data_IF_459931548473
#
_entry.id   IF_459931548473
#
_cell.length_a   1.000
_cell.length_b   1.000
_cell.length_c   1.000
_cell.angle_alpha   90.00
_cell.angle_beta   90.00
_cell.angle_gamma   90.00
#
_symmetry.space_group_name_H-M   'P 1'
#
loop_
_entity.id
_entity.type
_entity.pdbx_description
1 polymer ?
#
# COMPACT_ATOMS: atom_id res chain seq x y z
N UNK A 1 9.83 21.15 0.27
CA UNK A 1 8.21 20.64 -0.07
C UNK A 1 8.10 21.51 -1.30
N UNK A 2 8.47 21.70 -2.44
CA UNK A 2 7.75 22.04 -3.56
C UNK A 2 8.41 20.89 -4.86
N UNK A 3 7.40 20.82 -5.71
CA UNK A 3 7.36 20.18 -7.13
C UNK A 3 7.01 18.71 -7.05
N UNK A 4 6.82 18.05 -6.15
CA UNK A 4 6.10 16.25 -6.20
C UNK A 4 4.98 16.65 -7.06
N UNK A 5 3.97 17.60 -7.19
CA UNK A 5 2.97 17.68 -7.13
C UNK A 5 2.64 18.12 -8.72
N UNK A 6 3.41 18.36 -9.48
CA UNK A 6 3.48 18.83 -10.55
C UNK A 6 3.31 17.63 -12.24
N UNK A 7 4.33 16.70 -11.37
CA UNK A 7 4.70 15.76 -12.18
C UNK A 7 3.38 14.30 -12.63
N UNK A 8 2.76 14.20 -11.24
CA UNK A 8 1.76 13.29 -11.05
C UNK A 8 0.40 13.37 -11.97
N UNK A 9 0.25 14.80 -12.50
CA UNK A 9 -0.64 14.94 -13.56
C UNK A 9 -0.79 14.30 -14.97
N UNK A 10 0.25 13.62 -15.22
CA UNK A 10 -0.17 12.99 -16.76
C UNK A 10 -0.51 11.37 -16.08
N UNK A 11 -0.17 10.61 -15.18
CA UNK A 11 -0.59 9.45 -15.19
C UNK A 11 -1.86 8.83 -14.84
N UNK A 12 -2.50 9.49 -13.99
CA UNK A 12 -4.05 8.80 -13.63
C UNK A 12 -4.89 9.64 -14.71
N UNK A 13 -4.57 9.66 -15.52
CA UNK A 13 -5.46 10.18 -16.39
C UNK A 13 -6.59 9.32 -17.21
N UNK A 14 -5.96 7.55 -17.36
CA UNK A 14 -6.65 6.73 -17.87
C UNK A 14 -7.48 6.20 -17.15
N UNK A 15 -7.30 6.18 -16.05
CA UNK A 15 -8.13 5.78 -14.86
C UNK A 15 -9.25 6.32 -14.40
N UNK A 16 -9.58 7.54 -14.49
CA UNK A 16 -10.71 8.54 -13.96
C UNK A 16 -11.21 9.25 -15.32
N UNK A 17 -11.31 8.83 -16.79
CA UNK A 17 -12.03 9.07 -17.34
C UNK A 17 -13.26 8.49 -17.28
N UNK A 18 -13.37 7.06 -16.26
CA UNK A 18 -14.81 6.78 -16.30
C UNK A 18 -15.87 7.24 -15.77
N UNK A 19 -15.26 8.20 -14.26
CA UNK A 19 -16.64 8.81 -13.97
C UNK A 19 -17.57 10.24 -14.67
N UNK A 20 -16.53 10.96 -15.48
CA UNK A 20 -17.52 11.67 -16.57
C UNK A 20 -17.80 10.86 -17.61
N UNK A 21 -17.82 10.02 -18.22
CA UNK A 21 -18.84 9.71 -19.21
C UNK A 21 -19.44 8.29 -18.67
N UNK A 22 -20.94 8.37 -17.76
CA UNK A 22 -22.17 7.67 -16.92
C UNK A 22 -21.94 6.25 -18.49
N UNK A 23 -21.09 5.25 -18.05
CA UNK A 23 -21.38 3.81 -18.28
C UNK A 23 -21.74 3.82 -19.57
N UNK A 24 -20.61 3.67 -20.35
CA UNK A 24 -20.59 2.88 -21.71
C UNK A 24 -18.73 2.62 -22.47
N UNK A 25 -18.38 1.65 -22.18
CA UNK A 25 -17.13 0.88 -22.77
C UNK A 25 -17.16 1.75 -24.64
N UNK A 26 -16.76 3.24 -24.43
CA UNK A 26 -15.92 3.10 -25.80
C UNK A 26 -14.05 2.95 -25.97
N UNK A 27 -13.41 2.45 -26.26
CA UNK A 27 -11.81 2.08 -27.01
C UNK A 27 -11.82 3.79 -27.48
N UNK A 28 -11.33 5.00 -26.98
CA UNK A 28 -10.77 5.50 -27.37
C UNK A 28 -9.18 5.66 -27.85
N UNK A 29 -8.98 5.91 -29.38
CA UNK A 29 -7.49 5.97 -29.26
C UNK A 29 -6.93 7.54 -29.45
N UNK A 30 -6.13 7.73 -28.83
CA UNK A 30 -5.12 8.80 -28.48
C UNK A 30 -4.01 8.79 -29.32
N UNK A 31 -4.40 9.62 -30.46
CA UNK A 31 -2.67 9.97 -30.86
C UNK A 31 -1.92 10.67 -29.99
N UNK A 32 -0.38 10.50 -30.18
CA UNK A 32 0.35 11.03 -29.42
C UNK A 32 0.20 13.08 -29.92
N UNK A 33 0.93 13.73 -29.56
CA UNK A 33 1.12 15.04 -30.08
C UNK A 33 2.43 15.54 -29.26
N UNK A 34 3.36 15.16 -30.14
CA UNK A 34 5.03 15.41 -29.14
C UNK A 34 5.14 17.18 -29.20
N UNK A 35 5.39 17.71 -28.52
CA UNK A 35 6.01 19.08 -28.34
C UNK A 35 7.33 19.05 -27.66
N UNK A 36 8.77 19.40 -28.12
CA UNK A 36 10.02 18.97 -27.69
C UNK A 36 10.22 20.64 -27.49
N UNK A 37 10.86 20.81 -26.45
CA UNK A 37 11.49 21.67 -26.33
C UNK A 37 12.86 21.31 -25.79
N UNK A 38 14.16 21.73 -26.17
CA UNK A 38 15.67 21.49 -25.93
C UNK A 38 15.82 22.81 -25.34
N UNK A 39 16.73 22.05 -23.92
CA UNK A 39 17.65 23.29 -23.72
C UNK A 39 19.17 22.91 -23.18
N UNK A 40 19.45 23.28 -24.39
CA UNK A 40 21.05 23.05 -23.74
C UNK A 40 22.05 23.68 -22.68
N UNK A 41 22.66 23.08 -21.97
CA UNK A 41 23.83 24.10 -21.07
C UNK A 41 24.91 23.07 -20.81
N UNK A 42 25.93 23.69 -21.71
CA UNK A 42 27.04 23.10 -21.28
C UNK A 42 27.74 23.71 -20.15
N UNK A 43 28.83 22.60 -19.74
CA UNK A 43 30.02 23.07 -18.64
C UNK A 43 31.18 22.05 -19.10
N UNK A 44 32.29 23.08 -19.21
CA UNK A 44 33.55 22.24 -19.92
C UNK A 44 34.69 21.71 -19.14
N UNK A 45 35.03 21.00 -19.77
CA UNK A 45 36.33 19.95 -19.20
C UNK A 45 37.18 20.32 -17.89
N UNK A 46 37.70 19.17 -17.45
CA UNK A 46 38.46 19.50 -16.14
C UNK A 46 39.17 17.96 -16.29
N UNK A 47 40.42 17.90 -16.97
CA UNK A 47 40.61 16.53 -16.82
C UNK A 47 42.32 16.75 -15.96
N UNK A 48 42.64 15.83 -14.89
CA UNK A 48 43.89 15.67 -14.37
C UNK A 48 43.70 13.75 -13.83
N UNK A 49 45.08 13.99 -14.66
CA UNK A 49 45.43 12.64 -14.43
C UNK A 49 46.17 12.35 -13.43
N UNK A 50 46.54 11.46 -12.66
CA UNK A 50 47.57 11.31 -11.64
C UNK A 50 47.82 10.05 -11.63
N UNK A 51 49.33 9.28 -11.95
CA UNK A 51 49.75 8.17 -12.00
C UNK A 51 49.51 7.25 -10.73
N UNK A 52 49.98 5.76 -11.57
CA UNK A 52 49.07 4.32 -10.68
C UNK A 52 51.57 4.21 -10.05
N UNK A 53 51.22 3.75 -9.34
CA UNK A 53 52.56 2.76 -8.44
C UNK A 53 51.85 1.53 -8.21
N UNK A 54 52.68 0.54 -8.26
CA UNK A 54 52.13 -0.51 -7.50
C UNK A 54 52.66 -1.06 -6.22
N UNK A 55 52.06 -1.21 -5.11
CA UNK A 55 52.54 -1.47 -3.83
C UNK A 55 52.28 -3.57 -3.54
N UNK A 56 53.41 -3.66 -3.51
CA UNK A 56 53.36 -5.86 -3.35
C UNK A 56 52.37 -6.26 -2.43
N UNK A 57 52.21 -7.40 -2.70
CA UNK A 57 51.44 -8.76 -2.15
C UNK A 57 51.73 -9.00 -0.94
N UNK A 58 51.20 -9.07 0.67
CA UNK A 58 51.66 -9.65 1.74
C UNK A 58 50.12 -10.67 2.15
N UNK A 59 50.14 -11.66 1.71
CA UNK A 59 49.47 -12.43 2.17
C UNK A 59 49.77 -13.23 3.66
N UNK A 60 48.87 -12.82 4.33
CA UNK A 60 48.46 -13.28 5.90
C UNK A 60 46.99 -13.53 6.37
N UNK A 61 46.39 -14.58 6.26
CA UNK A 61 45.17 -15.17 7.07
C UNK A 61 45.07 -14.76 7.86
N UNK A 62 44.21 -14.15 8.10
CA UNK A 62 43.59 -13.87 9.82
C UNK A 62 42.10 -14.31 9.59
N UNK A 63 41.50 -15.33 10.16
CA UNK A 63 40.04 -15.78 10.57
C UNK A 63 39.13 -14.50 10.47
N UNK A 64 38.83 -14.51 9.52
CA UNK A 64 37.14 -13.01 9.38
C UNK A 64 36.04 -14.05 10.36
N UNK A 65 36.45 -13.75 11.90
CA UNK A 65 35.05 -13.17 12.57
C UNK A 65 34.13 -12.75 11.66
N UNK A 66 33.18 -12.74 10.69
CA UNK A 66 31.80 -12.10 10.35
C UNK A 66 31.40 -12.04 11.71
N UNK A 67 31.30 -10.60 12.16
CA UNK A 67 30.83 -9.87 13.06
C UNK A 67 29.62 -10.01 11.87
N UNK A 68 28.36 -10.36 11.72
CA UNK A 68 26.97 -9.88 11.78
C UNK A 68 26.66 -8.98 12.97
N UNK A 69 27.05 -7.39 12.42
CA UNK A 69 26.56 -5.77 12.48
C UNK A 69 25.14 -6.31 11.91
N UNK A 70 24.03 -6.22 13.38
CA UNK A 70 22.72 -5.97 13.11
C UNK A 70 22.92 -4.71 13.05
N UNK A 71 22.40 -4.53 11.61
CA UNK A 71 22.06 -3.06 11.15
C UNK A 71 20.58 -2.92 11.77
N UNK A 72 20.45 -1.79 12.95
CA UNK A 72 19.52 -1.53 13.61
C UNK A 72 18.93 -0.66 11.85
N UNK A 73 17.85 -1.01 11.34
CA UNK A 73 16.86 -0.26 9.73
C UNK A 73 16.11 0.21 11.05
N UNK A 74 16.82 1.58 11.08
CA UNK A 74 15.74 2.90 11.61
C UNK A 74 14.52 2.80 10.81
N UNK A 75 13.35 2.34 10.96
CA UNK A 75 12.13 2.46 10.73
C UNK A 75 11.35 3.63 10.95
N UNK A 76 11.18 4.64 10.61
CA UNK A 76 9.90 5.42 11.27
C UNK A 76 8.80 4.86 11.47
N UNK A 77 8.48 4.88 12.63
CA UNK A 77 6.97 3.98 13.36
C UNK A 77 5.98 4.79 13.83
N UNK A 78 4.78 4.91 13.01
CA UNK A 78 4.03 5.65 13.40
C UNK A 78 3.50 4.91 14.24
N UNK A 79 3.15 5.26 15.61
CA UNK A 79 2.71 4.58 16.68
C UNK A 79 1.09 4.93 17.33
N UNK A 80 0.15 3.59 17.20
CA UNK A 80 -1.16 3.66 17.78
C UNK A 80 -1.46 3.00 18.62
N UNK A 81 -2.58 3.17 19.52
CA UNK A 81 -3.36 2.73 20.20
C UNK A 81 -4.90 2.57 20.45
N UNK A 82 -5.00 0.99 19.98
CA UNK A 82 -6.79 0.85 20.06
C UNK A 82 -7.31 0.10 21.46
N UNK A 83 -8.02 0.86 22.67
CA UNK A 83 -8.55 0.43 23.70
C UNK A 83 -9.99 -0.46 23.19
N UNK A 84 -9.80 -1.65 23.88
CA UNK A 84 -10.71 -2.81 23.92
C UNK A 84 -10.84 -2.68 25.30
N UNK A 85 -12.00 -2.12 25.70
CA UNK A 85 -12.59 -2.67 27.41
C UNK A 85 -12.78 -4.13 27.63
N UNK A 86 -12.28 -4.37 28.97
CA UNK A 86 -12.01 -5.59 29.11
C UNK A 86 -11.11 -6.69 28.69
N UNK A 87 -10.60 -6.19 27.41
CA UNK A 87 -9.08 -7.28 26.91
C UNK A 87 -8.06 -7.65 27.94
N UNK A 88 -7.70 -8.97 28.11
CA UNK A 88 -6.85 -9.77 29.17
C UNK A 88 -5.88 -9.24 29.16
N UNK A 89 -5.15 -8.97 27.86
CA UNK A 89 -3.76 -9.09 26.96
C UNK A 89 -3.69 -7.73 26.44
N UNK A 90 -2.39 -7.43 26.09
CA UNK A 90 -2.20 -6.51 24.87
C UNK A 90 -1.59 -7.10 23.63
N UNK A 91 -1.77 -6.76 22.52
CA UNK A 91 -1.45 -7.52 21.85
C UNK A 91 -0.74 -6.30 20.36
N UNK A 92 0.14 -6.17 19.48
CA UNK A 92 0.63 -5.58 19.23
C UNK A 92 1.05 -6.28 17.52
N UNK A 93 0.22 -5.18 16.57
CA UNK A 93 -0.19 -5.31 15.46
C UNK A 93 0.74 -4.26 14.58
N UNK A 94 1.53 -4.86 13.38
CA UNK A 94 2.11 -4.01 12.13
C UNK A 94 1.32 -4.13 11.31
N UNK A 95 0.96 -2.77 10.55
CA UNK A 95 0.57 -2.16 9.29
C UNK A 95 1.93 -1.69 8.86
N UNK A 96 1.62 -2.20 7.41
CA UNK A 96 2.28 -1.79 5.58
C UNK A 96 1.47 -1.63 5.09
N UNK A 97 1.47 -0.86 4.25
CA UNK A 97 0.88 -0.32 3.10
C UNK A 97 1.79 0.40 1.72
N UNK A 98 1.00 0.27 0.65
CA UNK A 98 1.49 1.44 -0.54
C UNK A 98 3.20 1.40 -0.27
N UNK A 99 3.57 -0.37 -0.30
CA UNK A 99 5.19 -0.37 -0.85
C UNK A 99 5.38 0.09 -1.91
N UNK A 100 4.24 -0.54 -3.45
CA UNK A 100 4.59 -0.20 -4.55
C UNK A 100 6.08 -0.89 -5.10
N UNK A 101 6.32 -1.99 -5.07
CA UNK A 101 7.23 -2.55 -5.18
C UNK A 101 7.22 -2.52 -6.62
N UNK A 102 8.54 -2.09 -7.59
CA UNK A 102 8.57 -2.37 -8.98
C UNK A 102 10.26 -2.94 -9.06
N UNK A 103 9.98 -4.19 -9.86
CA UNK A 103 11.33 -4.51 -9.86
C UNK A 103 11.51 -4.30 -11.69
N UNK A 104 12.52 -3.16 -12.24
CA UNK A 104 12.84 -3.18 -13.61
C UNK A 104 13.52 -4.56 -14.16
N UNK A 105 12.59 -5.35 -15.00
CA UNK A 105 12.50 -6.31 -16.14
C UNK A 105 11.93 -5.99 -17.24
N UNK A 106 11.75 -7.50 -17.72
CA UNK A 106 11.18 -7.45 -19.31
C UNK A 106 10.05 -7.54 -19.14
N UNK A 107 9.12 -7.80 -18.28
CA UNK A 107 7.94 -8.52 -17.99
C UNK A 107 6.61 -7.66 -18.12
N UNK A 108 6.74 -6.42 -18.75
CA UNK A 108 6.61 -5.29 -19.34
C UNK A 108 6.53 -4.28 -20.58
N UNK A 109 5.66 -4.05 -21.29
CA UNK A 109 5.62 -3.69 -22.37
C UNK A 109 6.91 -2.19 -23.33
N UNK A 110 8.23 -2.57 -23.68
CA UNK A 110 8.55 -1.79 -23.79
C UNK A 110 8.64 -0.21 -23.93
N UNK A 111 7.98 0.05 -24.81
CA UNK A 111 7.63 1.41 -24.87
C UNK A 111 6.93 2.15 -23.68
N UNK A 112 6.49 1.44 -22.27
CA UNK A 112 6.27 1.72 -21.09
C UNK A 112 7.73 2.06 -20.53
N UNK A 113 9.01 1.39 -20.52
CA UNK A 113 9.90 1.57 -19.82
C UNK A 113 10.38 2.70 -19.26
N UNK A 114 10.37 4.43 -20.12
CA UNK A 114 10.72 4.91 -19.21
C UNK A 114 9.48 5.99 -18.21
N UNK A 115 8.45 5.40 -18.43
CA UNK A 115 6.85 5.55 -17.32
C UNK A 115 7.33 5.00 -15.90
N UNK A 116 7.91 3.26 -16.34
CA UNK A 116 8.31 3.09 -15.32
C UNK A 116 9.32 3.38 -14.44
N UNK A 117 10.43 3.91 -15.05
CA UNK A 117 11.55 3.92 -14.67
C UNK A 117 11.50 5.42 -13.75
N UNK A 118 10.09 7.13 -13.79
CA UNK A 118 9.48 7.53 -13.10
C UNK A 118 8.92 7.08 -11.95
N UNK A 119 8.60 5.88 -11.84
CA UNK A 119 7.57 5.24 -11.02
C UNK A 119 8.60 4.64 -10.14
N UNK A 120 9.52 4.03 -10.55
CA UNK A 120 10.72 3.36 -9.27
C UNK A 120 11.46 4.73 -8.52
N UNK A 121 11.04 5.63 -9.27
CA UNK A 121 12.39 6.93 -8.91
C UNK A 121 10.71 7.78 -7.82
N UNK A 122 9.57 7.80 -7.87
CA UNK A 122 8.56 8.48 -7.13
C UNK A 122 8.32 7.58 -6.05
N UNK A 123 8.24 6.39 -6.14
CA UNK A 123 8.11 5.32 -4.96
C UNK A 123 9.97 5.14 -4.72
N UNK A 124 10.75 6.23 -3.88
CA UNK A 124 11.83 5.98 -3.66
C UNK A 124 11.65 6.46 -1.86
N UNK A 125 12.52 6.01 -1.43
CA UNK A 125 12.51 6.67 -0.15
C UNK A 125 13.81 8.24 0.07
N UNK A 126 13.17 8.81 0.94
CA UNK A 126 14.20 10.04 1.04
C UNK A 126 16.03 9.68 1.16
N UNK A 127 15.93 8.83 0.99
CA UNK A 127 17.60 8.12 1.54
C UNK A 127 18.50 7.58 -0.48
N UNK A 128 16.93 7.65 -1.48
CA UNK A 128 16.87 7.08 -2.98
C UNK A 128 17.17 5.67 -2.85
N UNK A 129 16.58 4.90 -1.91
CA UNK A 129 16.60 3.27 -1.81
C UNK A 129 15.12 3.50 -2.92
N UNK A 130 15.10 2.23 -3.54
CA UNK A 130 13.60 2.04 -4.28
C UNK A 130 12.79 1.19 -3.38
N UNK A 131 12.00 0.69 -3.75
CA UNK A 131 10.74 0.26 -3.05
C UNK A 131 11.23 -1.25 -2.95
N UNK A 132 11.85 -1.74 -3.92
CA UNK A 132 12.49 -3.11 -4.11
C UNK A 132 13.56 -3.47 -3.17
N UNK A 133 14.21 -2.51 -2.66
CA UNK A 133 15.68 -2.43 -2.28
C UNK A 133 15.31 -2.25 -0.37
N UNK A 134 14.34 -1.41 0.02
CA UNK A 134 13.56 -1.33 1.46
C UNK A 134 12.56 -1.97 2.06
N UNK A 135 12.13 -3.45 1.20
CA UNK A 135 11.06 -4.47 1.02
C UNK A 135 11.29 -5.38 2.23
N UNK A 136 12.95 -5.57 1.92
CA UNK A 136 13.59 -6.77 2.86
C UNK A 136 14.12 -5.73 4.27
N UNK A 137 14.43 -4.85 4.36
CA UNK A 137 14.92 -4.21 5.38
C UNK A 137 13.58 -3.54 6.38
N UNK A 138 12.16 -3.78 5.62
CA UNK A 138 10.96 -3.15 6.50
C UNK A 138 10.59 -4.81 7.26
N UNK A 139 10.65 -6.16 6.12
CA UNK A 139 10.62 -7.20 6.78
C UNK A 139 11.20 -7.49 7.58
N UNK A 140 12.31 -7.38 8.24
CA UNK A 140 13.76 -7.53 8.80
C UNK A 140 13.27 -6.75 10.14
N UNK A 141 12.61 -5.54 9.83
CA UNK A 141 12.24 -4.52 11.22
C UNK A 141 11.37 -5.16 11.63
N UNK A 142 9.96 -5.53 11.30
CA UNK A 142 9.15 -6.24 11.79
C UNK A 142 8.95 -7.49 12.24
N UNK A 143 9.84 -8.01 12.21
CA UNK A 143 10.49 -9.60 12.43
C UNK A 143 11.19 -9.08 14.02
N UNK A 144 11.96 -8.12 14.14
CA UNK A 144 12.79 -7.85 15.36
C UNK A 144 11.35 -6.96 16.22
N UNK A 145 10.36 -6.34 15.95
CA UNK A 145 9.19 -5.72 16.65
C UNK A 145 8.71 -7.17 17.37
N UNK A 146 8.76 -8.41 16.66
CA UNK A 146 8.37 -9.80 16.98
C UNK A 146 6.50 -8.97 17.58
N UNK A 147 5.48 -9.23 16.56
CA UNK A 147 4.42 -8.39 16.61
C UNK A 147 3.25 -9.98 16.67
N UNK A 148 2.21 -9.84 17.16
CA UNK A 148 0.82 -10.75 16.96
C UNK A 148 0.37 -10.62 16.03
N UNK A 149 0.29 -10.13 15.26
CA UNK A 149 -0.17 -9.95 13.54
C UNK A 149 0.33 -9.18 12.92
N UNK A 150 0.46 -8.78 11.27
CA UNK A 150 0.58 -7.81 10.64
C UNK A 150 -0.21 -8.44 9.47
N UNK A 151 -0.42 -7.20 8.86
CA UNK A 151 -1.53 -6.31 7.70
C UNK A 151 -0.59 -5.65 7.10
N UNK A 152 -0.97 -6.49 5.72
CA UNK A 152 -0.19 -5.72 4.57
C UNK A 152 -1.44 -4.89 3.62
N UNK A 153 -1.55 -4.16 3.86
CA UNK A 153 -3.13 -3.07 3.72
C UNK A 153 -3.34 -2.77 2.09
N UNK A 154 -2.66 -3.46 1.40
CA UNK A 154 -2.78 -3.04 -0.17
C UNK A 154 -1.68 -2.00 -0.54
N UNK A 155 -1.94 -1.90 -2.24
CA UNK A 155 -0.40 -1.59 -2.64
C UNK A 155 1.14 -2.15 -2.68
N UNK A 156 0.62 -3.22 -2.24
CA UNK A 156 2.36 -4.02 -2.04
C UNK A 156 2.99 -3.90 -3.51
N UNK A 157 2.51 -3.68 -4.52
CA UNK A 157 3.46 -4.24 -5.98
C UNK A 157 3.02 -2.67 -6.42
N UNK A 158 3.63 -2.52 -7.05
CA UNK A 158 2.62 -0.87 -8.10
C UNK A 158 1.80 -1.38 -9.13
N UNK A 159 2.02 -2.35 -10.24
CA UNK A 159 1.34 -3.03 -11.05
C UNK A 159 1.75 -4.65 -10.91
N UNK A 160 0.84 -5.44 -11.14
CA UNK A 160 1.16 -7.17 -11.71
C UNK A 160 2.22 -6.96 -12.71
N UNK A 161 3.34 -7.66 -12.38
CA UNK A 161 4.16 -8.82 -12.88
C UNK A 161 4.89 -9.52 -12.12
N UNK A 162 5.29 -10.91 -12.80
CA UNK A 162 5.39 -12.19 -11.89
C UNK A 162 7.50 -11.56 -11.12
N UNK A 163 7.79 -10.88 -11.84
CA UNK A 163 9.15 -9.95 -10.61
C UNK A 163 8.53 -9.32 -9.47
N UNK A 164 7.62 -8.48 -10.18
CA UNK A 164 6.93 -7.57 -8.87
C UNK A 164 6.63 -8.50 -7.33
N UNK A 165 5.58 -9.54 -7.86
CA UNK A 165 5.37 -10.26 -7.22
C UNK A 165 6.05 -12.10 -6.51
N UNK A 166 6.81 -12.22 -7.34
CA UNK A 166 7.97 -12.70 -6.81
C UNK A 166 8.89 -12.59 -5.68
N UNK A 167 9.09 -11.27 -6.06
CA UNK A 167 9.94 -10.02 -5.01
C UNK A 167 9.25 -9.70 -3.66
N UNK A 168 7.58 -9.40 -3.62
CA UNK A 168 7.08 -9.01 -2.84
C UNK A 168 6.97 -10.44 -1.77
N UNK A 169 6.67 -11.86 -2.05
CA UNK A 169 6.47 -13.18 -2.18
C UNK A 169 7.49 -13.56 -1.13
N UNK A 170 8.88 -13.00 -1.67
CA UNK A 170 9.84 -13.74 -1.40
C UNK A 170 10.66 -13.32 0.35
N UNK A 171 10.13 -12.20 0.34
CA UNK A 171 10.03 -11.61 2.07
C UNK A 171 9.54 -11.98 2.69
N UNK A 172 7.87 -11.15 1.43
CA UNK A 172 6.95 -11.75 2.86
C UNK A 172 6.84 -13.34 3.40
N UNK A 173 7.32 -14.10 2.95
CA UNK A 173 7.34 -15.59 3.64
C UNK A 173 8.83 -15.45 5.12
N UNK A 174 9.22 -14.77 4.88
CA UNK A 174 10.06 -14.37 5.87
C UNK A 174 9.56 -13.92 7.43
N UNK A 175 8.37 -13.13 6.61
CA UNK A 175 7.48 -12.78 8.22
C UNK A 175 7.52 -13.90 9.17
N UNK A 176 7.41 -13.85 10.47
CA UNK A 176 7.16 -14.64 11.43
C UNK A 176 5.80 -14.71 11.94
N UNK A 177 5.22 -14.16 12.01
CA UNK A 177 4.10 -13.30 12.78
C UNK A 177 2.88 -13.71 11.89
N UNK A 178 1.55 -14.31 11.87
CA UNK A 178 0.62 -14.39 11.18
C UNK A 178 0.18 -12.97 10.53
N UNK A 179 0.28 -12.72 9.33
CA UNK A 179 0.22 -11.83 7.82
C UNK A 179 -1.27 -12.05 7.51
N UNK A 180 -2.28 -10.97 7.55
CA UNK A 180 -3.24 -10.44 6.36
C UNK A 180 -2.90 -10.00 5.50
N UNK A 181 -3.17 -10.64 4.08
CA UNK A 181 -2.71 -9.11 2.86
C UNK A 181 -4.06 -9.06 2.57
N UNK A 182 -4.26 -7.80 2.65
CA UNK A 182 -5.77 -7.27 1.56
C UNK A 182 -4.82 -6.67 0.67
N UNK A 183 -5.55 -7.41 -0.87
CA UNK A 183 -5.19 -6.49 -2.12
C UNK A 183 -5.68 -5.31 -2.14
N UNK A 184 -5.15 -4.18 -3.11
CA UNK A 184 -5.59 -2.86 -3.19
C UNK A 184 -5.41 -2.72 -5.29
N UNK A 185 -5.93 -2.09 -6.09
CA UNK A 185 -6.14 -1.87 -7.40
C UNK A 185 -4.96 -2.46 -7.65
N UNK A 186 -3.26 -1.50 -7.02
CA UNK A 186 -2.18 -1.93 -7.86
C UNK A 186 -1.40 -3.42 -7.73
N UNK A 187 -2.04 -3.58 -6.70
CA UNK A 187 -1.49 -5.34 -7.28
C UNK A 187 -2.26 -5.94 -7.88
N UNK A 188 -3.31 -5.71 -8.40
CA UNK A 188 -3.77 -6.58 -9.24
C UNK A 188 -3.97 -5.88 -10.64
N UNK A 189 -3.61 -4.87 -10.92
CA UNK A 189 -3.05 -3.47 -12.26
C UNK A 189 -2.28 -3.96 -12.95
N UNK A 190 -2.69 -4.10 -14.27
CA UNK A 190 -1.98 -4.86 -15.33
C UNK A 190 -1.65 -3.72 -17.01
N UNK A 191 -1.46 -2.33 -16.23
CA UNK A 191 -1.46 -1.60 -16.85
C UNK A 191 0.01 -1.24 -18.21
N UNK A 192 1.04 -2.06 -17.68
CA UNK A 192 2.34 -1.98 -18.10
C UNK A 192 2.59 -3.22 -19.01
N UNK A 193 1.71 -4.23 -18.89
CA UNK A 193 1.57 -5.43 -19.25
C UNK A 193 0.91 -5.89 -20.22
N UNK A 194 0.98 -6.81 -21.77
CA UNK A 194 -0.26 -6.87 -22.34
C UNK A 194 0.24 -8.72 -22.17
N UNK A 195 0.69 -9.32 -21.50
CA UNK A 195 0.89 -10.55 -21.25
C UNK A 195 0.13 -11.10 -20.44
N UNK A 196 -1.03 -10.52 -19.49
CA UNK A 196 -1.53 -11.32 -18.56
C UNK A 196 -3.26 -10.45 -18.51
N UNK A 197 -4.40 -11.04 -18.48
CA UNK A 197 -5.87 -11.39 -18.32
C UNK A 197 -5.90 -10.89 -16.98
N UNK A 198 -7.04 -10.46 -16.51
CA UNK A 198 -7.49 -10.03 -15.16
C UNK A 198 -7.46 -11.31 -14.46
N UNK A 199 -7.77 -12.69 -15.33
CA UNK A 199 -8.07 -13.52 -14.81
C UNK A 199 -6.82 -14.49 -14.06
N UNK A 200 -5.70 -13.96 -15.21
CA UNK A 200 -4.43 -14.78 -14.77
C UNK A 200 -4.40 -13.90 -13.66
N UNK A 201 -3.85 -13.02 -13.36
CA UNK A 201 -3.54 -11.93 -12.76
C UNK A 201 -4.50 -12.34 -11.74
N UNK A 202 -5.61 -12.05 -10.97
CA UNK A 202 -6.46 -13.06 -9.94
C UNK A 202 -6.10 -14.41 -9.29
N UNK A 203 -5.97 -15.36 -10.40
CA UNK A 203 -5.40 -16.95 -10.15
C UNK A 203 -3.60 -16.77 -9.48
N UNK A 204 -3.25 -16.33 -10.52
CA UNK A 204 -1.71 -15.87 -9.54
C UNK A 204 -1.61 -15.15 -8.11
N UNK A 205 -1.99 -14.29 -8.06
CA UNK A 205 -2.23 -13.62 -6.62
C UNK A 205 -3.03 -14.94 -5.64
N UNK A 206 -4.17 -15.36 -5.77
CA UNK A 206 -4.67 -16.44 -5.18
C UNK A 206 -3.68 -17.89 -4.85
N UNK A 207 -2.94 -18.02 -5.84
CA UNK A 207 -1.99 -18.89 -5.52
C UNK A 207 -0.60 -18.58 -5.07
N UNK A 208 -0.43 -17.59 -4.93
CA UNK A 208 1.07 -16.79 -3.99
C UNK A 208 0.30 -16.82 -2.41
N UNK A 209 -0.76 -16.28 -2.04
CA UNK A 209 -1.05 -16.05 -0.98
C UNK A 209 -2.58 -15.96 -0.87
N UNK A 210 -3.20 -16.40 -0.04
CA UNK A 210 -4.73 -16.49 0.28
C UNK A 210 -5.50 -15.34 0.17
N UNK A 211 -5.92 -14.97 -0.88
CA UNK A 211 -6.85 -13.54 -1.39
C UNK A 211 -8.55 -13.77 -1.38
N UNK A 212 -9.15 -13.62 -0.44
CA UNK A 212 -10.40 -13.39 0.15
C UNK A 212 -11.18 -12.32 -0.16
N UNK A 213 -12.34 -11.79 -0.38
CA UNK A 213 -12.98 -10.43 -0.39
C UNK A 213 -12.95 -9.81 1.14
N UNK A 214 -13.26 -10.62 2.20
CA UNK A 214 -13.24 -10.73 3.57
C UNK A 214 -12.59 -11.37 4.39
N UNK A 215 -11.76 -11.23 5.06
CA UNK A 215 -10.09 -11.86 5.57
C UNK A 215 -10.38 -11.89 6.90
N UNK A 216 -10.36 -12.82 7.90
CA UNK A 216 -10.15 -13.06 9.40
C UNK A 216 -9.02 -13.43 10.42
N UNK A 217 -8.52 -12.58 10.97
CA UNK A 217 -7.58 -13.34 11.74
C UNK A 217 -8.28 -13.12 13.20
N UNK A 218 -8.57 -14.01 14.01
CA UNK A 218 -9.14 -14.32 15.54
C UNK A 218 -8.42 -13.52 16.64
N UNK A 219 -7.81 -13.19 17.45
CA UNK A 219 -7.35 -12.94 18.65
C UNK A 219 -8.07 -13.48 19.71
N UNK A 220 -9.24 -14.06 19.59
CA UNK A 220 -10.07 -14.79 20.80
C UNK A 220 -10.84 -13.50 21.36
N UNK A 221 -10.24 -12.43 21.57
CA UNK A 221 -10.83 -11.39 22.32
C UNK A 221 -11.84 -10.59 21.68
N UNK A 222 -10.82 -10.42 20.59
CA UNK A 222 -11.63 -9.61 19.20
C UNK A 222 -10.89 -10.06 17.97
N UNK A 223 -11.14 -9.46 16.82
CA UNK A 223 -11.01 -9.45 15.29
C UNK A 223 -10.50 -8.42 15.02
N UNK A 224 -9.42 -8.82 13.66
CA UNK A 224 -9.15 -8.27 12.74
C UNK A 224 -9.60 -8.42 11.81
N UNK A 225 -10.73 -7.56 10.80
CA UNK A 225 -11.21 -8.14 9.77
C UNK A 225 -11.07 -6.98 8.80
N UNK A 226 -10.54 -7.96 7.44
CA UNK A 226 -9.38 -7.12 6.37
C UNK A 226 -11.13 -7.13 5.18
N UNK A 227 -10.93 -6.46 4.59
CA UNK A 227 -11.39 -6.17 3.35
C UNK A 227 -10.80 -5.68 2.24
N UNK A 228 -10.69 -6.51 1.28
CA UNK A 228 -10.43 -6.40 -0.17
C UNK A 228 -11.37 -5.29 -0.95
N UNK A 229 -11.30 -3.81 -0.98
CA UNK A 229 -11.95 -3.10 -1.52
C UNK A 229 -11.68 -2.49 -2.67
N UNK A 230 -10.69 -2.98 -3.58
CA UNK A 230 -10.27 -2.71 -4.72
C UNK A 230 -11.00 -2.63 -6.14
N UNK A 231 -11.94 -2.66 -5.76
CA UNK A 231 -13.16 -2.71 -6.93
C UNK A 231 -14.57 -1.92 -6.35
N UNK A 232 -13.86 -1.07 -5.21
CA UNK A 232 -14.51 -0.02 -4.50
C UNK A 232 -16.33 -0.42 -4.33
N UNK A 233 -16.81 -1.97 -4.37
CA UNK A 233 -18.07 -2.62 -4.10
C UNK A 233 -17.37 -3.58 -3.64
N UNK A 234 -18.28 -4.28 -2.57
CA UNK A 234 -18.58 -5.25 -2.03
C UNK A 234 -19.64 -6.04 -2.40
N UNK A 235 -19.34 -7.37 -2.58
CA UNK A 235 -20.10 -8.27 -2.78
C UNK A 235 -21.43 -9.09 -1.99
N UNK A 236 -22.37 -9.41 -2.71
CA UNK A 236 -23.29 -10.43 -1.66
C UNK A 236 -22.81 -10.95 -1.37
N UNK A 237 -21.88 -12.28 -1.06
CA UNK A 237 -21.25 -13.37 -0.49
C UNK A 237 -20.25 -12.45 0.55
N UNK A 238 -19.58 -11.29 0.47
CA UNK A 238 -18.65 -10.58 1.06
C UNK A 238 -19.65 -9.99 2.50
N UNK A 239 -20.93 -9.37 1.84
CA UNK A 239 -21.95 -8.74 2.79
C UNK A 239 -21.97 -9.93 4.35
N UNK A 240 -22.96 -11.27 3.43
CA UNK A 240 -22.96 -12.25 4.38
C UNK A 240 -22.10 -12.88 4.97
N UNK A 241 -20.85 -12.57 4.59
CA UNK A 241 -19.86 -13.10 5.49
C UNK A 241 -19.65 -11.86 6.64
N UNK A 242 -19.58 -10.77 6.65
CA UNK A 242 -19.64 -9.47 7.30
C UNK A 242 -20.65 -9.49 8.41
N UNK A 243 -21.89 -10.03 7.78
CA UNK A 243 -23.37 -10.11 8.70
C UNK A 243 -22.97 -11.02 9.79
N UNK A 244 -21.98 -12.92 9.19
CA UNK A 244 -21.94 -13.68 10.41
C UNK A 244 -20.86 -13.26 11.37
N UNK A 245 -19.69 -12.17 11.42
CA UNK A 245 -18.55 -11.90 11.76
C UNK A 245 -19.22 -10.77 12.94
N UNK A 246 -20.00 -9.89 12.45
CA UNK A 246 -20.63 -8.85 13.13
C UNK A 246 -21.79 -9.64 14.21
N UNK A 247 -22.34 -11.00 14.15
CA UNK A 247 -22.98 -11.39 15.08
C UNK A 247 -21.98 -12.36 15.75
N UNK A 248 -20.96 -11.99 16.00
CA UNK A 248 -19.98 -13.64 17.26
C UNK A 248 -19.65 -11.74 18.69
N UNK A 249 -20.28 -11.40 18.76
CA UNK A 249 -20.55 -10.37 19.31
C UNK A 249 -18.74 -9.71 20.19
N UNK A 250 -18.06 -9.97 18.99
CA UNK A 250 -16.76 -9.30 19.27
C UNK A 250 -16.61 -8.35 18.70
N UNK A 251 -15.84 -7.31 19.58
CA UNK A 251 -14.44 -6.39 18.90
C UNK A 251 -14.03 -6.73 17.33
N UNK A 252 -14.32 -5.82 17.04
CA UNK A 252 -13.56 -5.87 14.98
C UNK A 252 -12.82 -4.56 15.29
N UNK A 253 -11.34 -4.44 14.91
CA UNK A 253 -10.71 -3.73 14.07
C UNK A 253 -10.63 -4.13 12.84
N UNK A 254 -11.27 -3.17 11.78
CA UNK A 254 -11.21 -3.14 10.25
C UNK A 254 -10.45 -2.67 9.72
N UNK A 255 -9.96 -3.22 8.61
CA UNK A 255 -8.66 -3.17 7.98
C UNK A 255 -9.29 -2.92 6.19
N UNK A 256 -9.38 -2.02 5.37
CA UNK A 256 -8.97 -1.95 4.27
C UNK A 256 -8.05 -1.12 3.37
N UNK A 257 -7.43 -1.09 2.11
CA UNK A 257 -6.93 0.24 1.30
C UNK A 257 -7.45 1.34 1.57
N UNK A 258 -8.80 1.72 0.76
CA UNK A 258 -9.09 2.79 0.48
C UNK A 258 -9.69 3.38 2.22
N UNK A 259 -9.70 4.01 2.59
CA UNK A 259 -10.47 4.76 3.72
C UNK A 259 -11.80 5.53 4.00
N UNK A 260 -12.79 4.99 4.62
CA UNK A 260 -14.04 5.32 4.58
C UNK A 260 -14.33 7.17 5.18
N UNK A 261 -15.19 7.46 4.37
CA UNK A 261 -15.42 8.66 4.83
C UNK A 261 -16.42 8.99 5.56
N UNK A 262 -15.15 9.99 6.84
CA UNK A 262 -16.34 10.58 8.25
C UNK A 262 -18.01 10.92 7.90
N UNK A 263 -18.22 10.40 8.82
CA UNK A 263 -20.00 10.79 9.14
C UNK A 263 -20.04 11.93 9.91
N UNK A 264 -19.17 12.43 10.41
CA UNK A 264 -19.11 13.68 11.73
C UNK A 264 -18.17 14.75 11.43
N UNK A 265 -17.41 14.62 10.16
CA UNK A 265 -16.88 15.68 9.72
C UNK A 265 -15.74 15.65 8.41
N UNK A 266 -15.53 16.48 7.85
CA UNK A 266 -14.51 16.23 6.37
C UNK A 266 -13.20 16.30 6.43
N UNK A 267 -12.60 16.83 7.30
CA UNK A 267 -11.16 16.64 7.83
C UNK A 267 -10.17 15.83 6.85
N UNK A 268 -10.61 14.23 6.78
CA UNK A 268 -9.82 13.59 5.87
C UNK A 268 -10.27 14.19 4.61
N UNK A 269 -11.04 14.23 3.98
CA UNK A 269 -11.75 14.18 2.19
C UNK A 269 -11.31 16.15 2.33
N UNK A 270 -11.08 16.65 2.95
CA UNK A 270 -10.65 17.81 2.44
C UNK A 270 -8.65 17.84 2.32
N UNK A 271 -8.50 17.10 3.49
CA UNK A 271 -7.01 16.57 3.18
C UNK A 271 -6.25 15.69 2.10
N UNK A 272 -7.45 14.99 1.76
CA UNK A 272 -7.39 14.13 0.81
C UNK A 272 -7.38 14.68 -0.70
N UNK A 273 -8.17 16.27 -0.73
CA UNK A 273 -8.48 16.93 -1.48
C UNK A 273 -7.17 17.80 -2.09
N UNK A 274 -7.05 18.05 -1.01
CA UNK A 274 -5.64 19.25 -0.62
C UNK A 274 -4.70 18.35 -1.65
N UNK A 275 -4.15 17.15 -1.44
CA UNK A 275 -3.17 16.40 -1.72
C UNK A 275 -3.25 15.71 -3.51
N UNK A 276 -4.52 15.00 -4.15
CA UNK A 276 -5.25 14.89 -4.71
C UNK A 276 -5.74 15.51 -5.75
N UNK A 277 -5.83 16.56 -5.97
CA UNK A 277 -6.34 17.34 -7.09
C UNK A 277 -7.63 17.63 -7.03
N UNK A 278 -8.47 18.17 -6.30
CA UNK A 278 -9.98 17.92 -5.16
C UNK A 278 -10.72 16.64 -5.27
N UNK A 279 -9.77 15.46 -5.42
CA UNK A 279 -10.51 14.43 -5.16
C UNK A 279 -10.54 13.69 -3.97
N UNK A 280 -11.59 13.56 -2.97
CA UNK A 280 -11.96 12.57 -1.81
C UNK A 280 -11.13 11.21 -2.04
N UNK A 281 -10.25 10.62 -2.09
CA UNK A 281 -10.47 9.30 -2.58
C UNK A 281 -10.55 8.37 -0.95
N UNK A 282 -11.88 8.16 -0.93
CA UNK A 282 -12.59 7.65 0.27
C UNK A 282 -13.60 7.26 -0.37
N UNK A 283 -13.70 5.76 0.38
CA UNK A 283 -14.71 4.75 0.31
C UNK A 283 -16.18 5.37 0.73
N UNK A 284 -17.59 5.59 -0.09
CA UNK A 284 -18.85 6.56 -0.09
C UNK A 284 -18.57 7.56 -0.19
N UNK A 285 -17.86 7.82 -1.00
CA UNK A 285 -17.76 9.30 -1.67
C UNK A 285 -18.40 9.29 -3.15
N UNK A 286 -18.23 10.39 -3.89
CA UNK A 286 -18.97 10.04 -5.03
C UNK A 286 -17.85 9.65 -6.04
N UNK A 287 -18.51 9.17 -7.44
CA UNK A 287 -17.44 8.98 -8.23
C UNK A 287 -17.10 7.58 -8.42
N UNK A 288 -16.17 7.41 -8.50
CA UNK A 288 -15.31 5.97 -8.36
C UNK A 288 -15.78 5.07 -6.97
N UNK A 289 -15.66 6.30 -5.96
CA UNK A 289 -15.95 5.34 -4.26
C UNK A 289 -17.48 5.23 -4.28
N UNK A 290 -18.32 5.54 -4.94
CA UNK A 290 -20.28 5.55 -4.44
C UNK A 290 -20.41 4.18 -4.14
N UNK A 291 -20.32 3.90 -3.26
CA UNK A 291 -20.85 2.30 -2.88
C UNK A 291 -22.46 2.61 -4.04
N UNK A 292 -22.84 0.88 -4.36
CA UNK A 292 -23.39 0.60 -4.84
C UNK A 292 -24.86 -0.19 -3.36
N UNK A 293 -26.17 -0.79 -3.53
CA UNK A 293 -26.96 -1.02 -2.75
C UNK A 293 -26.36 -1.91 -1.68
N UNK A 294 -25.71 -2.76 -2.01
CA UNK A 294 -24.41 -4.11 -1.00
C UNK A 294 -23.67 -3.21 -0.22
N UNK A 295 -23.34 -2.27 -1.31
CA UNK A 295 -21.78 -2.02 -0.10
C UNK A 295 -22.20 -0.77 1.19
N UNK A 296 -23.06 0.03 0.51
CA UNK A 296 -24.22 0.72 1.51
C UNK A 296 -25.04 0.28 2.78
N UNK A 297 -25.39 -1.25 2.82
CA UNK A 297 -25.69 -1.70 3.70
C UNK A 297 -24.71 -2.33 4.48
N UNK A 298 -23.50 -2.44 4.34
CA UNK A 298 -22.03 -2.55 5.01
C UNK A 298 -21.71 -1.33 5.81
N UNK A 299 -21.75 -0.31 4.59
CA UNK A 299 -21.39 0.83 5.10
C UNK A 299 -22.57 1.23 6.54
N UNK A 300 -23.74 1.25 6.22
CA UNK A 300 -24.45 1.18 7.11
C UNK A 300 -24.36 0.62 8.41
N UNK A 301 -23.90 -0.83 8.49
CA UNK A 301 -23.39 -1.86 9.34
C UNK A 301 -22.34 -0.93 10.58
N UNK A 302 -21.51 -0.71 9.78
CA UNK A 302 -20.38 0.00 10.34
C UNK A 302 -20.64 1.32 11.23
N UNK A 303 -21.63 2.31 10.64
CA UNK A 303 -21.93 3.29 10.99
C UNK A 303 -22.91 2.83 11.90
N UNK A 304 -23.48 2.03 12.36
CA UNK A 304 -24.77 1.62 13.28
C UNK A 304 -24.26 1.73 14.43
N UNK A 305 -24.95 2.68 15.65
CA UNK A 305 -25.10 2.51 17.03
C UNK A 305 -24.43 1.50 17.87
N UNK A 306 -24.75 0.27 17.58
CA UNK A 306 -24.32 -1.24 18.02
C UNK A 306 -23.34 -1.74 17.11
N UNK A 307 -22.69 -1.25 16.45
CA UNK A 307 -21.90 -1.91 15.97
C UNK A 307 -20.66 -2.34 16.26
N UNK A 308 -19.96 -3.37 16.11
CA UNK A 308 -19.11 -4.26 16.74
C UNK A 308 -17.38 -3.35 16.22
N UNK A 309 -17.19 -2.42 15.58
CA UNK A 309 -16.32 -2.02 14.95
C UNK A 309 -15.65 -1.01 16.27
N UNK A 310 -14.54 -0.78 16.50
CA UNK A 310 -13.66 -0.38 17.63
C UNK A 310 -12.89 0.36 16.84
N UNK A 311 -12.26 0.77 15.73
CA UNK A 311 -11.44 1.26 14.74
C UNK A 311 -11.22 0.93 13.26
N UNK A 312 -11.14 1.65 12.54
CA UNK A 312 -10.68 1.30 11.46
C UNK A 312 -9.13 1.73 10.90
N UNK A 313 -8.77 0.80 9.92
CA UNK A 313 -7.49 0.81 9.18
C UNK A 313 -7.40 1.13 8.04
N UNK A 314 -6.69 2.52 7.25
CA UNK A 314 -6.97 2.75 6.29
C UNK A 314 -5.10 3.02 5.50
N UNK A 315 -4.94 3.11 4.27
CA UNK A 315 -4.02 3.37 3.64
C UNK A 315 -4.42 4.26 2.20
N UNK A 316 -3.85 4.10 0.86
CA UNK A 316 -4.35 4.72 0.00
C UNK A 316 -3.63 5.87 -0.78
N UNK A 317 -3.73 7.00 0.62
CA UNK A 317 -3.53 8.69 0.60
C UNK A 317 -2.49 9.05 0.77
N UNK A 318 -1.24 8.40 0.24
CA UNK A 318 0.20 8.17 0.43
C UNK A 318 0.47 9.09 1.58
N UNK A 319 -0.14 9.64 3.21
CA UNK A 319 0.30 10.18 3.65
C UNK A 319 -1.03 9.96 5.02
N UNK A 320 -0.22 10.21 6.57
CA UNK A 320 -0.49 9.94 7.46
C UNK A 320 -1.99 10.53 7.62
N UNK A 321 -2.79 10.20 8.68
CA UNK A 321 -3.76 10.81 9.21
C UNK A 321 -4.84 10.36 10.15
N UNK A 322 -4.83 10.98 11.44
CA UNK A 322 -6.01 9.88 12.58
C UNK A 322 -7.29 11.03 12.10
N UNK A 323 -8.35 10.04 12.34
CA UNK A 323 -9.82 10.86 11.51
C UNK A 323 -10.62 10.26 12.62
N UNK A 324 -12.05 10.72 12.77
CA UNK A 324 -13.01 10.20 13.39
C UNK A 324 -14.03 9.95 12.41
N UNK A 325 -14.54 8.56 12.07
CA UNK A 325 -15.63 8.28 11.12
C UNK A 325 -16.86 8.14 11.95
N UNK A 326 -17.12 8.59 13.08
CA UNK A 326 -18.31 8.65 14.61
C UNK A 326 -17.66 9.13 15.71
N UNK A 327 -18.47 9.32 16.10
CA UNK A 327 -18.54 9.59 17.81
C UNK A 327 -17.26 8.66 18.31
N UNK A 328 -17.46 7.55 17.78
CA UNK A 328 -16.75 6.09 18.61
C UNK A 328 -16.15 5.43 17.69
N UNK A 329 -16.10 5.25 16.72
CA UNK A 329 -14.57 4.98 16.08
C UNK A 329 -13.69 5.73 15.16
N UNK A 330 -12.65 5.70 15.68
CA UNK A 330 -11.35 6.39 15.19
C UNK A 330 -11.69 5.48 13.87
N UNK A 331 -10.57 6.01 12.77
CA UNK A 331 -10.12 5.81 11.64
C UNK A 331 -8.39 6.08 11.66
N UNK A 332 -7.43 5.53 11.46
CA UNK A 332 -6.37 5.85 10.95
C UNK A 332 -5.75 4.97 9.90
N UNK A 333 -5.29 6.49 9.15
CA UNK A 333 -4.49 6.16 8.07
C UNK A 333 -3.34 6.08 8.21
N UNK A 334 -2.05 5.62 7.22
CA UNK A 334 -0.79 5.07 7.89
C UNK A 334 -0.25 5.49 6.21
N UNK A 335 0.77 6.82 6.69
CA UNK A 335 2.12 6.97 5.43
C UNK A 335 2.41 5.96 4.49
N UNK A 336 2.38 5.83 3.41
CA UNK A 336 3.15 4.77 2.72
C UNK A 336 4.48 4.41 2.86
N UNK A 337 4.76 3.19 3.39
CA UNK A 337 5.85 2.46 3.62
C UNK A 337 6.77 2.60 2.93
N UNK A 338 6.72 2.56 1.34
CA UNK A 338 7.95 2.98 0.83
C UNK A 338 8.77 3.88 0.93
N UNK A 339 8.38 5.00 1.74
CA UNK A 339 8.65 6.17 2.50
C UNK A 339 9.85 6.06 3.70
N UNK A 340 9.95 4.24 3.76
CA UNK A 340 10.56 3.86 4.94
C UNK A 340 9.95 3.52 6.36
N UNK A 341 8.53 3.67 6.70
CA UNK A 341 7.44 4.22 7.47
C UNK A 341 6.90 2.70 7.66
N UNK A 342 6.27 2.42 8.74
CA UNK A 342 5.58 1.31 9.61
C UNK A 342 4.26 1.68 10.49
N UNK A 343 3.16 1.65 10.61
CA UNK A 343 2.41 1.61 11.36
C UNK A 343 2.64 0.60 12.49
N UNK A 344 2.39 1.35 13.96
CA UNK A 344 2.49 -0.24 15.12
C UNK A 344 1.69 0.28 15.49
N UNK A 345 0.62 -0.52 15.58
CA UNK A 345 -0.98 -0.72 16.46
C UNK A 345 -0.46 -1.86 18.15
N UNK A 346 -0.93 -0.67 19.16
CA UNK A 346 -0.78 -1.62 20.44
C UNK A 346 -2.59 -1.57 20.59
N UNK A 347 -2.71 -2.73 20.76
CA UNK A 347 -4.63 -3.07 21.47
C UNK A 347 -4.62 -3.41 22.69
N UNK A 348 -5.04 -2.81 23.56
CA UNK A 348 -5.54 -2.98 25.15
C UNK A 348 -6.38 -2.49 25.56
#
# INVERSE_FOLDING_TARGET
MRNICGEIENFDKGYFDKCENGGKMRKVLVGLVSVGLMLEMLCACGSQTEKVIPNEVNNEKSPVETEETERDVLLDKSEKVIGIPGLKSQYKLIVVNDQHIIVPDGDYISEKSEEIEQRVAMFSNSDGKTSQETWPEIVDAINAENPDGVILNGDMIDFFSEANLNCLMTDLKRIKAPVMYNRADHDLGIWYSDTYTDEDVQQKEKESWDMEEVMVQDFGEFLVVGINNNTSQLSEAGLEKLKELWAEDKPIILTMHVPLKSQVNDGLSDASKAVWQDRALLWGTDCFYSPDEVTQQFLDMVFAEDSPVVAVIGAHLHFAYDDQLTEKIPQYVFDASFKGTVGVITVK
#
